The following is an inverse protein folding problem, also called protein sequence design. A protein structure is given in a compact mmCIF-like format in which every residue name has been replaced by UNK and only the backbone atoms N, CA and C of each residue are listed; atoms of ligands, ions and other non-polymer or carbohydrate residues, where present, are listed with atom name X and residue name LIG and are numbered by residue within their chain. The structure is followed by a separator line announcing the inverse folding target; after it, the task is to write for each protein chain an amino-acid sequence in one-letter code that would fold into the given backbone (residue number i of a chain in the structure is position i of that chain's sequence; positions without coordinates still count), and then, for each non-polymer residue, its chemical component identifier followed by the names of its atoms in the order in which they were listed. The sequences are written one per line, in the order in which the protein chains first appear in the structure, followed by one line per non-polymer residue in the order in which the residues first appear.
data_IF_734345023475
#
_entry.id   IF_734345023475
#
_cell.length_a   1.000
_cell.length_b   1.000
_cell.length_c   1.000
_cell.angle_alpha   90.00
_cell.angle_beta   90.00
_cell.angle_gamma   90.00
#
_symmetry.space_group_name_H-M   'P 1'
#
loop_
_entity.id
_entity.type
_entity.pdbx_description
1 polymer ?
#
# COMPACT_ATOMS: atom_id res chain seq x y z
N UNK A 1 -11.42 -28.01 19.43
CA UNK A 1 -11.39 -27.64 17.82
C UNK A 1 -9.82 -27.43 17.37
N UNK A 2 -9.61 -27.65 15.95
CA UNK A 2 -8.67 -27.23 15.29
C UNK A 2 -9.18 -26.22 14.32
N UNK A 3 -7.89 -25.24 14.52
CA UNK A 3 -7.94 -24.03 13.63
C UNK A 3 -6.63 -23.86 12.35
N UNK A 4 -7.05 -23.98 11.35
CA UNK A 4 -5.83 -24.03 10.79
C UNK A 4 -5.50 -22.89 9.75
N UNK A 5 -5.13 -21.96 9.21
CA UNK A 5 -4.90 -20.87 8.24
C UNK A 5 -3.81 -21.20 6.97
N UNK A 6 -4.43 -21.19 5.91
CA UNK A 6 -3.47 -20.84 4.55
C UNK A 6 -3.41 -19.72 4.04
N UNK A 7 -2.42 -19.47 3.06
CA UNK A 7 -2.42 -17.74 2.81
C UNK A 7 -2.85 -18.39 0.77
N UNK A 8 -3.54 -19.32 0.94
CA UNK A 8 -3.65 -19.89 -0.36
C UNK A 8 -2.56 -20.11 -1.92
N UNK A 9 -1.50 -20.10 -0.79
CA UNK A 9 -0.46 -20.22 -2.38
C UNK A 9 0.36 -21.72 -2.78
N UNK A 10 -0.38 -22.25 -1.83
CA UNK A 10 -0.08 -23.57 -2.42
C UNK A 10 -1.71 -24.26 -1.87
N UNK A 11 -2.59 -24.87 -3.00
CA UNK A 11 -3.51 -25.41 -2.49
C UNK A 11 -3.42 -26.82 -1.75
N UNK A 12 -4.47 -27.14 -0.55
CA UNK A 12 -4.41 -28.02 0.41
C UNK A 12 -4.75 -29.37 -0.83
N UNK A 13 -4.51 -30.21 -0.32
CA UNK A 13 -5.71 -31.67 -0.91
C UNK A 13 -6.91 -31.49 -0.51
N UNK A 14 -7.32 -32.20 -1.42
CA UNK A 14 -9.13 -32.93 -1.24
C UNK A 14 -9.62 -33.52 0.02
N UNK A 15 -8.72 -34.54 0.38
CA UNK A 15 -8.55 -35.28 1.54
C UNK A 15 -9.11 -34.60 2.78
N UNK A 16 -8.12 -33.37 2.49
CA UNK A 16 -7.89 -32.48 3.96
C UNK A 16 -9.61 -31.76 3.38
N UNK A 17 -9.30 -30.51 2.55
CA UNK A 17 -10.90 -29.82 2.63
C UNK A 17 -12.06 -30.29 2.91
N UNK A 18 -12.32 -31.56 2.46
CA UNK A 18 -13.54 -32.30 2.56
C UNK A 18 -13.49 -32.49 4.48
N UNK A 19 -12.46 -32.04 5.20
CA UNK A 19 -12.50 -32.63 6.44
C UNK A 19 -12.67 -30.85 7.76
N UNK A 20 -12.98 -30.18 6.68
CA UNK A 20 -12.52 -28.15 6.87
C UNK A 20 -13.68 -27.86 6.93
N UNK A 21 -14.31 -26.74 7.59
CA UNK A 21 -15.15 -25.45 6.86
C UNK A 21 -14.38 -24.71 7.04
N UNK A 22 -14.68 -23.92 5.60
CA UNK A 22 -13.71 -22.97 5.06
C UNK A 22 -14.46 -21.29 4.82
N UNK A 23 -13.77 -20.65 5.67
CA UNK A 23 -13.59 -19.40 5.97
C UNK A 23 -12.88 -18.37 4.88
N UNK A 24 -13.04 -17.71 3.60
CA UNK A 24 -12.32 -16.92 2.81
C UNK A 24 -12.12 -15.28 4.06
N UNK A 25 -11.01 -15.24 4.21
CA UNK A 25 -10.82 -13.98 4.52
C UNK A 25 -10.12 -12.55 3.93
N UNK A 26 -11.17 -11.45 3.26
CA UNK A 26 -11.42 -11.05 2.02
C UNK A 26 -10.65 -9.97 2.88
N UNK A 27 -9.73 -8.94 1.68
CA UNK A 27 -8.76 -8.00 1.90
C UNK A 27 -9.84 -6.92 2.58
N UNK A 28 -9.82 -6.39 3.15
CA UNK A 28 -10.78 -4.96 4.03
C UNK A 28 -10.59 -4.17 2.85
N UNK A 29 -11.61 -3.74 2.53
CA UNK A 29 -12.18 -2.12 2.25
C UNK A 29 -11.68 -1.10 3.09
N UNK A 30 -11.22 0.16 3.01
CA UNK A 30 -11.12 1.18 3.32
C UNK A 30 -12.07 1.66 4.69
N UNK A 31 -13.27 1.30 4.74
CA UNK A 31 -13.82 1.75 5.48
C UNK A 31 -13.43 0.45 6.82
N UNK A 32 -13.41 -1.07 6.69
CA UNK A 32 -12.68 -2.06 7.15
C UNK A 32 -11.47 -2.15 7.82
N UNK A 33 -10.32 -1.27 6.82
CA UNK A 33 -9.09 -1.17 7.32
C UNK A 33 -9.16 0.03 7.95
N UNK A 34 -10.17 0.90 8.14
CA UNK A 34 -10.01 2.49 9.26
C UNK A 34 -9.94 1.82 10.46
N UNK A 35 -11.31 0.81 10.84
CA UNK A 35 -11.63 0.34 12.29
C UNK A 35 -10.10 -0.94 12.42
N UNK A 36 -9.21 -1.38 11.66
CA UNK A 36 -8.52 -2.17 12.08
C UNK A 36 -7.63 -0.67 12.51
N UNK A 37 -6.92 0.25 11.54
CA UNK A 37 -6.03 1.10 11.92
C UNK A 37 -6.05 1.55 12.97
N UNK A 38 -7.67 2.07 13.65
CA UNK A 38 -7.62 2.45 14.87
C UNK A 38 -7.44 1.91 16.11
N UNK A 39 -7.59 0.77 16.01
CA UNK A 39 -7.11 -0.36 17.61
C UNK A 39 -5.31 -0.22 16.83
N UNK A 40 -5.39 -0.19 16.20
CA UNK A 40 -3.36 -0.06 16.36
C UNK A 40 -2.96 1.51 16.93
N UNK A 41 -3.70 2.25 16.31
CA UNK A 41 -3.16 3.79 16.51
C UNK A 41 -4.82 4.49 16.68
N UNK A 42 -5.07 4.51 17.32
CA UNK A 42 -5.67 4.86 18.53
C UNK A 42 -5.98 7.07 18.37
N UNK A 43 -5.05 7.44 18.51
CA UNK A 43 -4.72 8.75 18.13
C UNK A 43 -4.20 9.58 16.71
N UNK A 44 -3.74 8.79 15.66
CA UNK A 44 -3.27 8.81 14.63
C UNK A 44 -4.30 10.27 14.23
N UNK A 45 -3.35 10.92 13.36
CA UNK A 45 -4.32 12.41 12.63
C UNK A 45 -4.86 12.07 11.76
N UNK A 46 -5.98 12.10 11.46
CA UNK A 46 -7.03 11.65 10.56
C UNK A 46 -6.53 12.05 8.73
N UNK A 47 -5.60 13.06 8.86
CA UNK A 47 -5.39 13.51 7.41
C UNK A 47 -3.97 12.58 7.31
N UNK A 48 -3.13 12.21 7.86
CA UNK A 48 -2.02 11.37 7.92
C UNK A 48 -2.74 10.60 7.52
N UNK A 49 -3.84 9.40 8.15
CA UNK A 49 -4.41 8.39 7.91
C UNK A 49 -5.12 8.67 6.32
N UNK A 50 -5.33 9.45 6.00
CA UNK A 50 -6.54 9.33 4.47
C UNK A 50 -5.28 9.47 3.60
N UNK A 51 -4.23 10.49 3.62
CA UNK A 51 -3.24 10.20 2.49
C UNK A 51 -2.65 8.62 2.62
N UNK A 52 -2.18 8.53 3.52
CA UNK A 52 -1.19 7.08 3.90
C UNK A 52 -2.63 6.11 3.27
N UNK A 53 -3.98 6.24 3.55
CA UNK A 53 -4.73 4.89 2.87
C UNK A 53 -5.16 5.12 1.13
N UNK A 54 -4.56 6.32 0.54
CA UNK A 54 -4.90 7.02 -0.28
C UNK A 54 -3.45 6.54 -1.02
N UNK A 55 -2.93 6.50 -0.36
CA UNK A 55 -1.66 6.24 -1.19
C UNK A 55 -1.31 4.48 -1.35
N UNK A 56 -1.61 3.75 0.01
CA UNK A 56 -1.48 1.96 0.00
C UNK A 56 -2.51 1.72 -1.44
N UNK A 57 -3.68 2.51 -1.17
CA UNK A 57 -4.52 1.66 -1.98
C UNK A 57 -4.26 1.65 -3.73
N UNK A 58 -3.79 3.03 -4.17
CA UNK A 58 -3.30 3.32 -5.42
C UNK A 58 -1.99 2.23 -5.09
N UNK A 59 -1.10 2.21 -4.45
CA UNK A 59 -0.28 1.17 -4.63
C UNK A 59 -0.53 -0.18 -4.75
N UNK A 60 -1.78 -0.66 -4.04
CA UNK A 60 -1.78 -2.13 -4.29
C UNK A 60 -2.44 -2.44 -6.21
N UNK A 61 -2.96 -1.23 -6.38
CA UNK A 61 -3.67 -1.49 -7.34
C UNK A 61 -2.71 -1.63 -8.82
N UNK A 62 -1.26 -1.25 -8.76
CA UNK A 62 -0.32 -1.02 -9.57
C UNK A 62 -0.71 -2.50 -10.09
N UNK A 63 -0.05 -2.55 -11.33
CA UNK A 63 -0.16 -3.91 -12.23
C UNK A 63 0.69 -4.79 -11.93
N UNK A 64 1.39 -6.29 -11.64
CA UNK A 64 2.54 -6.89 -11.86
C UNK A 64 3.47 -6.96 -10.59
N UNK A 65 2.91 -6.00 -9.60
CA UNK A 65 3.57 -6.04 -8.36
C UNK A 65 3.67 -7.65 -7.96
N UNK A 66 4.76 -8.04 -7.65
CA UNK A 66 5.02 -9.36 -7.09
C UNK A 66 4.46 -9.79 -5.93
N UNK A 67 4.67 -9.13 -5.27
CA UNK A 67 3.45 -8.63 -3.60
C UNK A 67 2.97 -7.70 -3.51
N UNK A 68 1.67 -7.78 -3.21
CA UNK A 68 0.48 -6.91 -3.00
C UNK A 68 1.03 -6.49 -1.19
N UNK A 69 1.43 -5.02 -0.92
CA UNK A 69 1.46 -4.48 0.46
C UNK A 69 0.11 -4.84 1.55
N UNK A 70 0.14 -5.70 2.32
CA UNK A 70 -0.73 -6.19 3.10
C UNK A 70 -1.05 -5.46 4.35
N UNK A 71 -2.18 -5.85 5.27
CA UNK A 71 -2.79 -5.08 6.04
C UNK A 71 -1.75 -4.63 7.45
N UNK A 72 -0.72 -5.58 7.67
CA UNK A 72 0.51 -5.63 8.55
C UNK A 72 1.45 -4.84 7.91
N UNK A 73 1.67 -4.77 6.55
CA UNK A 73 2.66 -3.23 5.87
C UNK A 73 1.95 -2.21 6.24
N UNK A 74 0.89 -2.31 5.93
CA UNK A 74 -0.02 -0.76 6.45
C UNK A 74 0.53 -0.25 7.86
N UNK A 75 0.17 -1.06 8.77
CA UNK A 75 -0.19 -0.40 9.94
C UNK A 75 1.30 -0.30 10.46
N UNK A 76 2.45 -0.55 10.09
CA UNK A 76 3.59 -0.87 10.17
C UNK A 76 4.50 0.71 9.37
N UNK A 77 3.91 0.94 8.23
CA UNK A 77 4.23 2.20 7.46
C UNK A 77 3.82 3.19 8.46
N UNK A 78 2.69 3.58 8.87
CA UNK A 78 1.84 4.03 9.78
C UNK A 78 2.83 4.27 10.71
N UNK A 79 3.36 3.15 11.73
CA UNK A 79 4.03 3.84 12.94
C UNK A 79 5.44 4.35 12.01
N UNK A 80 5.98 3.87 11.38
CA UNK A 80 7.20 4.80 10.37
C UNK A 80 6.95 5.80 10.06
N UNK A 81 5.75 6.48 9.48
CA UNK A 81 5.25 7.82 9.03
C UNK A 81 5.47 8.85 10.59
N UNK A 82 4.91 8.21 11.67
CA UNK A 82 4.33 8.76 12.69
C UNK A 82 5.97 9.09 13.66
N UNK A 83 7.04 8.07 13.50
CA UNK A 83 8.01 8.34 14.11
C UNK A 83 8.95 9.18 13.42
N UNK A 84 8.95 8.95 12.20
CA UNK A 84 9.42 9.95 11.41
C UNK A 84 8.95 11.47 11.33
N UNK A 85 8.10 11.77 11.68
CA UNK A 85 7.57 13.02 11.62
C UNK A 85 7.17 13.27 10.11
N UNK A 86 6.68 12.35 9.69
CA UNK A 86 6.48 12.88 8.30
C UNK A 86 4.95 13.96 8.27
N UNK A 87 5.26 14.73 7.84
CA UNK A 87 3.83 15.67 7.23
C UNK A 87 2.90 14.94 6.27
N UNK A 88 1.91 14.60 6.45
CA UNK A 88 0.16 14.25 5.69
C UNK A 88 0.64 14.23 4.01
N UNK A 89 1.45 15.75 3.95
CA UNK A 89 0.99 16.17 2.79
C UNK A 89 2.19 16.09 1.54
N UNK A 90 3.22 15.43 2.23
CA UNK A 90 4.67 14.79 2.14
C UNK A 90 4.24 13.25 1.21
N UNK A 91 3.41 12.38 1.88
CA UNK A 91 3.41 10.98 1.67
C UNK A 91 2.59 10.94 0.41
N UNK A 92 2.35 11.18 -0.37
CA UNK A 92 2.38 10.99 -1.66
C UNK A 92 3.19 11.09 -2.80
N UNK A 93 4.05 12.55 -2.46
CA UNK A 93 5.10 13.14 -3.06
C UNK A 93 6.37 12.13 -3.59
N UNK A 94 7.06 12.25 -2.14
CA UNK A 94 7.91 11.50 -1.39
C UNK A 94 8.05 9.70 -1.06
N UNK A 95 6.84 9.37 -1.22
CA UNK A 95 6.67 8.10 -0.71
C UNK A 95 8.04 7.68 0.38
N UNK A 96 7.86 8.42 2.04
CA UNK A 96 8.52 8.09 2.56
C UNK A 96 8.84 6.42 3.14
N UNK A 97 9.79 6.34 2.99
CA UNK A 97 9.72 4.57 3.71
C UNK A 97 9.06 3.44 3.07
N UNK A 98 9.32 3.86 1.51
CA UNK A 98 8.64 2.91 0.66
C UNK A 98 8.86 1.06 0.56
N UNK A 99 10.30 0.89 1.42
CA UNK A 99 10.65 -0.37 1.33
C UNK A 99 9.38 -1.34 2.28
N UNK A 100 9.09 -0.15 3.77
CA UNK A 100 7.75 -0.86 4.82
C UNK A 100 6.91 -1.55 3.99
N UNK A 101 6.37 -0.84 2.98
CA UNK A 101 5.27 -1.36 1.78
C UNK A 101 5.64 -2.45 1.24
N UNK A 102 6.58 -2.03 0.09
CA UNK A 102 7.22 -3.37 -0.64
C UNK A 102 7.79 -3.81 0.12
N UNK A 103 7.96 -5.13 -0.43
CA UNK A 103 9.23 -6.24 0.28
C UNK A 103 9.85 -6.47 -0.41
N UNK A 104 9.81 -6.41 -2.16
CA UNK A 104 10.44 -7.12 -2.86
C UNK A 104 11.65 -5.93 -3.83
N UNK A 105 12.61 -6.00 -4.22
CA UNK A 105 12.85 -5.00 -4.64
C UNK A 105 12.70 -4.89 -6.39
N UNK A 106 12.76 -5.82 -6.84
CA UNK A 106 11.63 -5.37 -8.00
C UNK A 106 10.79 -4.69 -8.41
N UNK A 107 10.04 -4.78 -7.04
CA UNK A 107 8.56 -3.82 -7.10
C UNK A 107 9.05 -2.48 -7.03
N UNK A 108 9.99 -2.65 -5.92
CA UNK A 108 10.63 -1.14 -5.42
C UNK A 108 11.11 -0.12 -6.92
N UNK A 109 11.94 -1.16 -7.79
CA UNK A 109 12.46 -0.65 -9.11
C UNK A 109 11.42 -0.28 -10.08
N UNK A 110 9.95 -0.87 -10.13
CA UNK A 110 8.76 -0.63 -11.04
C UNK A 110 8.59 0.52 -10.45
N UNK A 111 8.35 0.69 -8.91
CA UNK A 111 7.32 2.13 -8.81
C UNK A 111 8.24 3.32 -9.19
N UNK A 112 9.40 3.40 -8.47
CA UNK A 112 10.35 4.44 -8.77
C UNK A 112 10.79 4.81 -9.97
N UNK A 113 11.30 3.78 -11.23
CA UNK A 113 11.03 4.09 -12.59
C UNK A 113 9.68 5.30 -12.69
N UNK A 114 8.55 4.10 -12.67
CA UNK A 114 7.39 5.28 -12.81
C UNK A 114 7.11 6.59 -12.39
N UNK A 115 7.18 6.42 -11.36
CA UNK A 115 7.41 7.53 -10.69
C UNK A 115 8.22 8.89 -10.69
N UNK A 116 9.88 8.57 -11.11
CA UNK A 116 10.70 9.25 -12.18
C UNK A 116 9.96 10.12 -13.67
N UNK A 117 9.64 8.54 -14.50
CA UNK A 117 9.01 8.80 -15.49
C UNK A 117 8.05 9.76 -15.69
N UNK A 118 6.97 10.07 -14.59
CA UNK A 118 5.94 10.69 -14.37
C UNK A 118 6.55 12.29 -14.30
N UNK A 119 7.33 12.33 -13.42
CA UNK A 119 7.99 13.38 -12.62
C UNK A 119 8.51 14.28 -13.84
N UNK A 120 9.27 13.35 -14.74
CA UNK A 120 10.04 14.47 -16.33
C UNK A 120 8.72 14.58 -17.26
N UNK A 121 7.74 13.85 -17.28
CA UNK A 121 6.80 14.24 -18.37
C UNK A 121 5.98 15.62 -17.79
N UNK A 122 5.88 15.95 -16.41
CA UNK A 122 5.41 16.91 -15.76
C UNK A 122 6.18 18.41 -16.25
N UNK A 123 7.24 17.93 -16.62
CA UNK A 123 8.46 18.92 -16.58
C UNK A 123 8.33 19.41 -17.93
N UNK A 124 8.59 18.26 -19.24
CA UNK A 124 8.31 19.05 -20.38
C UNK A 124 6.95 19.24 -20.60
N UNK A 125 5.89 19.15 -20.29
CA UNK A 125 4.72 19.89 -20.39
C UNK A 125 4.57 21.06 -19.82
N UNK A 126 5.47 21.59 -19.09
CA UNK A 126 5.19 23.02 -17.80
C UNK A 126 6.21 23.64 -19.03
N UNK A 127 7.38 23.38 -19.68
CA UNK A 127 8.22 24.45 -20.41
C UNK A 127 7.40 24.46 -21.98
N UNK A 128 6.82 23.19 -22.48
CA UNK A 128 6.00 23.73 -23.62
C UNK A 128 5.17 24.48 -23.25
N UNK A 129 4.19 24.39 -22.05
CA UNK A 129 3.49 25.72 -22.04
C UNK A 129 3.67 27.20 -21.69
N UNK A 130 4.98 27.60 -21.13
CA UNK A 130 5.77 28.49 -21.00
C UNK A 130 5.99 29.70 -22.52
N UNK A 131 6.26 28.69 -23.49
CA UNK A 131 6.34 29.00 -25.14
C UNK A 131 5.40 29.61 -25.73
N UNK A 132 4.15 29.81 -25.04
CA UNK A 132 3.07 30.05 -25.89
C UNK A 132 2.56 31.50 -25.77
N UNK A 133 3.53 32.33 -25.10
CA UNK A 133 3.36 34.21 -24.91
C UNK A 133 4.33 34.41 -24.99
N UNK A 134 5.01 34.31 -26.36
CA UNK A 134 6.34 34.92 -27.27
C UNK A 134 5.96 35.39 -28.51
#
# INVERSE_FOLDING_TARGET
IVIITSNAEKELPDAFLRRCIFHYIAFPDPEGMEKIVAVHHPRLEKRLLEQAMETFYMLRNIPNLQKRPSTSELIDWLQALVIGGISPNKIKQDLPFLGVLLKKNEDLDIILNQLHGKAQSRVQNAKGSFNRYR
#
